data_IF_233524916682
#
_entry.id   IF_233524916682
#
_cell.length_a   1.000
_cell.length_b   1.000
_cell.length_c   1.000
_cell.angle_alpha   90.00
_cell.angle_beta   90.00
_cell.angle_gamma   90.00
#
_symmetry.space_group_name_H-M   'P 1'
#
loop_
_entity.id
_entity.type
_entity.pdbx_description
1 polymer ?
#
# COMPACT_ATOMS: atom_id res chain seq x y z
N UNK A 1 3.66 -1.95 15.94
CA UNK A 1 2.85 -3.39 15.25
C UNK A 1 2.38 -2.47 14.10
N UNK A 2 1.67 -1.04 13.57
CA UNK A 2 1.81 -0.78 13.01
C UNK A 2 2.64 -0.57 11.62
N UNK A 3 3.80 0.00 11.95
CA UNK A 3 5.04 0.10 11.20
C UNK A 3 5.37 -1.01 10.30
N UNK A 4 5.51 -2.50 10.99
CA UNK A 4 5.81 -3.65 10.36
C UNK A 4 4.62 -4.09 9.72
N UNK A 5 3.80 -3.82 9.98
CA UNK A 5 2.33 -4.19 8.81
C UNK A 5 2.83 -3.45 7.59
N UNK A 6 2.83 -2.21 7.72
CA UNK A 6 3.05 -1.45 6.63
C UNK A 6 4.26 -1.80 5.73
N UNK A 7 5.53 -1.73 6.16
CA UNK A 7 6.14 -2.41 5.67
C UNK A 7 6.08 -3.83 5.05
N UNK A 8 5.19 -4.75 5.45
CA UNK A 8 4.94 -5.77 4.90
C UNK A 8 3.80 -4.96 3.71
N UNK A 9 2.66 -4.48 3.38
CA UNK A 9 1.73 -4.35 3.23
C UNK A 9 2.75 -3.71 1.73
N UNK A 10 3.32 -2.66 1.91
CA UNK A 10 3.75 -1.71 0.49
C UNK A 10 4.76 -2.82 0.11
N UNK A 11 5.80 -3.66 0.70
CA UNK A 11 6.47 -4.21 -0.12
C UNK A 11 5.89 -5.12 -0.68
N UNK A 12 4.75 -6.06 -0.77
CA UNK A 12 4.09 -6.50 -1.50
C UNK A 12 3.77 -5.85 -2.54
N UNK A 13 3.26 -4.99 -2.24
CA UNK A 13 2.60 -4.07 -3.64
C UNK A 13 4.07 -3.71 -4.21
N UNK A 14 4.68 -3.17 -3.82
CA UNK A 14 6.17 -2.89 -4.44
C UNK A 14 6.90 -4.21 -5.49
N UNK A 15 7.19 -5.46 -4.78
CA UNK A 15 7.51 -6.69 -5.70
C UNK A 15 6.77 -7.25 -6.42
N UNK A 16 4.91 -7.08 -6.55
CA UNK A 16 4.53 -7.34 -7.63
C UNK A 16 4.60 -6.02 -8.92
N UNK A 17 4.76 -5.33 -8.61
CA UNK A 17 4.90 -4.52 -9.88
C UNK A 17 6.16 -4.41 -10.31
N UNK A 18 7.55 -4.67 -9.36
CA UNK A 18 9.32 -5.37 -9.74
C UNK A 18 8.70 -6.43 -10.45
N UNK A 19 7.87 -7.34 -10.08
CA UNK A 19 8.25 -9.22 -11.10
C UNK A 19 7.59 -9.11 -12.05
N UNK A 20 6.39 -8.17 -11.97
CA UNK A 20 5.63 -7.94 -13.73
C UNK A 20 6.48 -7.12 -14.67
N UNK A 21 7.14 -6.01 -14.19
CA UNK A 21 8.31 -5.04 -14.98
C UNK A 21 9.05 -6.10 -15.34
N UNK A 22 9.90 -7.26 -14.39
CA UNK A 22 10.69 -8.26 -14.75
C UNK A 22 10.27 -8.88 -15.79
N UNK A 23 9.22 -9.71 -16.00
CA UNK A 23 8.72 -10.47 -16.90
C UNK A 23 8.20 -10.04 -18.33
N UNK A 24 8.06 -8.47 -18.20
CA UNK A 24 7.66 -7.85 -19.42
C UNK A 24 9.09 -7.79 -19.63
N UNK A 25 10.20 -7.09 -19.02
CA UNK A 25 11.52 -6.97 -19.78
C UNK A 25 11.83 -8.28 -20.34
N UNK A 26 11.70 -10.01 -20.07
CA UNK A 26 12.19 -10.67 -20.24
C UNK A 26 11.38 -11.43 -21.61
N UNK A 27 10.62 -10.30 -22.06
CA UNK A 27 9.38 -10.61 -23.42
C UNK A 27 10.09 -9.75 -24.31
N UNK A 28 11.08 -8.74 -23.57
CA UNK A 28 12.16 -7.90 -25.12
C UNK A 28 11.50 -6.25 -24.86
N UNK A 29 10.57 -6.05 -24.05
CA UNK A 29 9.89 -4.72 -23.59
C UNK A 29 11.20 -3.82 -22.96
N UNK A 30 11.07 -2.78 -23.54
CA UNK A 30 12.33 -1.66 -22.72
C UNK A 30 12.06 -1.38 -20.80
N UNK A 31 12.75 -1.16 -20.17
CA UNK A 31 12.83 -1.01 -19.08
C UNK A 31 11.76 -0.19 -18.52
N UNK A 32 11.34 1.29 -19.21
CA UNK A 32 10.71 2.23 -19.28
C UNK A 32 9.33 1.78 -19.26
N UNK A 33 8.90 0.96 -20.68
CA UNK A 33 7.41 0.84 -20.72
C UNK A 33 6.90 -0.52 -20.17
N UNK A 34 7.91 -1.11 -19.77
CA UNK A 34 7.51 -2.50 -18.93
C UNK A 34 7.41 -1.79 -16.83
N UNK A 35 8.13 -0.90 -16.52
CA UNK A 35 7.85 -0.32 -15.34
C UNK A 35 6.01 0.22 -15.28
N UNK A 36 6.15 1.21 -16.41
CA UNK A 36 4.32 2.19 -16.55
C UNK A 36 3.39 0.99 -17.10
N UNK A 37 3.78 -0.23 -17.39
CA UNK A 37 2.71 -1.28 -17.79
C UNK A 37 2.35 -2.00 -16.62
N UNK A 38 3.21 -2.24 -15.55
CA UNK A 38 3.16 -2.90 -14.06
C UNK A 38 2.50 -1.96 -13.32
N UNK A 39 2.87 -0.93 -13.33
CA UNK A 39 2.06 0.29 -12.02
C UNK A 39 0.93 0.71 -12.82
N UNK A 40 0.20 0.60 -14.41
CA UNK A 40 -1.20 0.64 -14.91
C UNK A 40 -2.00 -0.56 -14.67
N UNK A 41 -1.36 -1.53 -14.13
CA UNK A 41 -2.43 -3.08 -14.14
C UNK A 41 -2.57 -3.18 -12.52
N UNK A 42 -1.25 -2.62 -11.75
CA UNK A 42 -1.54 -2.62 -10.15
C UNK A 42 -2.22 -1.32 -9.39
N UNK A 43 -2.78 -0.19 -10.36
CA UNK A 43 -2.54 1.24 -9.58
C UNK A 43 -4.15 0.78 -9.41
N UNK A 44 -5.40 -0.35 -9.84
CA UNK A 44 -6.54 -0.34 -9.45
C UNK A 44 -6.66 -1.28 -8.31
N UNK A 45 -5.75 -2.49 -8.11
CA UNK A 45 -5.92 -3.06 -6.92
C UNK A 45 -5.39 -2.79 -6.11
N UNK A 46 -3.54 -1.81 -5.99
CA UNK A 46 -2.62 -1.12 -4.86
C UNK A 46 -3.95 0.00 -4.28
N UNK A 47 -4.89 1.17 -5.21
CA UNK A 47 -6.24 1.93 -4.48
C UNK A 47 -7.13 0.70 -3.72
N UNK A 48 -7.48 -0.03 -4.44
CA UNK A 48 -8.40 -1.05 -3.77
C UNK A 48 -8.29 -1.38 -1.95
N UNK A 49 -7.35 -2.09 -2.29
CA UNK A 49 -6.55 -3.08 -1.30
C UNK A 49 -6.03 -2.05 0.15
N UNK A 50 -5.84 -0.65 -0.62
CA UNK A 50 -5.18 0.56 0.58
C UNK A 50 -6.20 1.43 1.08
N UNK A 51 -7.40 1.48 0.34
CA UNK A 51 -8.74 1.97 0.61
C UNK A 51 -9.49 1.09 1.45
N UNK A 52 -9.72 -0.24 1.19
CA UNK A 52 -10.46 -1.08 2.02
C UNK A 52 -9.93 -1.34 3.66
N UNK A 53 -8.18 -1.06 3.57
CA UNK A 53 -7.68 -1.06 4.63
C UNK A 53 -7.75 0.36 5.87
N UNK A 54 -7.94 1.06 5.00
CA UNK A 54 -8.29 2.45 5.80
C UNK A 54 -9.54 2.44 6.29
N UNK A 55 -10.78 2.12 5.24
CA UNK A 55 -12.18 2.01 6.12
C UNK A 55 -11.90 1.29 7.11
N UNK A 56 -11.78 -0.23 7.04
CA UNK A 56 -11.26 -1.30 7.96
C UNK A 56 -10.91 -0.94 9.46
N UNK A 57 -10.17 0.61 9.37
CA UNK A 57 -9.40 1.47 10.38
C UNK A 57 -10.28 2.10 11.15
N UNK A 58 -11.16 3.15 10.39
CA UNK A 58 -12.17 3.85 11.19
C UNK A 58 -12.26 3.40 12.13
N UNK A 59 -13.13 2.40 12.80
CA UNK A 59 -13.43 2.26 14.39
C UNK A 59 -12.46 2.26 15.46
N UNK A 60 -11.06 1.92 14.83
CA UNK A 60 -10.47 1.84 15.63
C UNK A 60 -9.39 3.30 16.02
N UNK A 61 -9.30 4.60 14.98
CA UNK A 61 -9.27 5.92 14.94
C UNK A 61 -10.31 6.65 16.05
N UNK A 62 -11.71 6.43 15.68
CA UNK A 62 -12.36 6.65 16.50
C UNK A 62 -13.05 6.25 17.52
N UNK A 63 -12.42 4.87 18.06
CA UNK A 63 -12.33 4.40 18.97
C UNK A 63 -12.54 5.18 20.50
N UNK A 64 -13.47 4.92 21.52
CA UNK A 64 -13.69 5.78 23.06
C UNK A 64 -13.77 4.68 23.96
N UNK A 65 -13.65 4.92 25.18
CA UNK A 65 -13.34 3.94 25.95
C UNK A 65 -12.22 3.02 26.90
N UNK A 66 -12.01 2.28 27.32
CA UNK A 66 -10.35 1.45 27.77
C UNK A 66 -9.93 1.25 26.86
N UNK A 67 -8.42 1.84 26.66
CA UNK A 67 -7.25 1.49 25.31
C UNK A 67 -7.70 2.38 24.55
N UNK A 68 -8.80 3.62 24.51
CA UNK A 68 -8.68 4.55 23.11
C UNK A 68 -7.92 4.97 23.23
N UNK A 69 -6.50 5.41 23.66
CA UNK A 69 -5.18 5.79 23.45
C UNK A 69 -4.97 4.58 22.44
N UNK A 70 -4.68 3.74 22.56
CA UNK A 70 -3.96 2.32 22.03
C UNK A 70 -4.47 2.58 20.86
N UNK A 71 -5.77 1.91 20.49
CA UNK A 71 -6.50 1.99 19.37
C UNK A 71 -6.55 3.38 18.46
N UNK A 72 -6.74 4.29 19.00
CA UNK A 72 -6.51 5.57 18.23
C UNK A 72 -5.10 5.34 17.74
N UNK A 73 -3.98 5.49 18.21
CA UNK A 73 -2.67 5.63 18.14
C UNK A 73 -2.24 4.47 17.21
N UNK A 74 -2.85 3.67 17.03
CA UNK A 74 -2.54 2.30 16.09
C UNK A 74 -3.40 2.67 14.83
N UNK A 75 -4.39 3.15 14.77
CA UNK A 75 -5.42 2.92 13.83
C UNK A 75 -4.93 4.25 13.22
N UNK A 76 -4.79 5.39 13.81
CA UNK A 76 -4.11 6.98 13.15
C UNK A 76 -2.72 6.62 12.63
N UNK A 77 -1.91 5.91 13.16
CA UNK A 77 -0.56 5.50 12.58
C UNK A 77 -0.80 4.88 11.24
N UNK A 78 -1.31 3.80 11.30
CA UNK A 78 -1.09 2.75 10.26
C UNK A 78 -2.16 3.34 8.75
N UNK A 79 -3.31 3.99 9.22
CA UNK A 79 -4.21 4.69 8.47
C UNK A 79 -3.11 5.69 7.49
N UNK A 80 -2.75 6.73 8.22
CA UNK A 80 -1.84 7.79 7.93
C UNK A 80 -0.81 7.01 6.99
N UNK A 81 -0.06 5.83 7.17
CA UNK A 81 1.44 5.51 6.97
C UNK A 81 0.87 5.18 5.69
N UNK A 82 -0.41 4.21 5.35
CA UNK A 82 -1.29 3.43 4.23
C UNK A 82 -1.36 4.46 3.39
N UNK A 83 -1.72 6.05 3.67
CA UNK A 83 -1.94 7.05 2.40
C UNK A 83 -0.90 7.29 2.00
N UNK A 84 0.27 7.71 2.73
CA UNK A 84 1.49 7.93 2.56
C UNK A 84 2.01 7.06 1.85
N UNK A 85 2.75 5.75 1.82
CA UNK A 85 3.09 4.98 1.49
C UNK A 85 2.13 4.49 -0.10
N UNK A 86 1.18 4.41 -0.33
CA UNK A 86 0.35 4.32 -1.55
C UNK A 86 0.15 5.29 -2.47
N UNK A 87 0.93 6.58 -1.62
CA UNK A 87 0.89 7.34 -3.12
C UNK A 87 2.84 7.61 -3.44
N UNK A 88 3.40 7.31 -2.23
CA UNK A 88 4.36 7.29 -2.68
C UNK A 88 4.72 6.23 -3.61
N UNK A 89 4.28 4.84 -3.21
CA UNK A 89 4.89 3.76 -4.06
C UNK A 89 4.42 3.58 -4.93
N UNK A 90 3.25 4.28 -5.72
CA UNK A 90 2.31 4.87 -7.00
C UNK A 90 3.45 5.65 -7.78
N UNK A 91 3.75 6.50 -7.01
CA UNK A 91 4.15 7.42 -8.14
C UNK A 91 5.83 7.80 -7.83
N UNK A 92 6.59 6.82 -7.64
CA UNK A 92 8.02 6.45 -7.13
C UNK A 92 7.99 5.04 -7.94
#
# INVERSE_FOLDING_TARGET
VAMVMLIGLLGKNAVLIVEFAVQRKAEGISVSQAAIEGASIRFRPIIMTSLAFIAGLIPLVIAVGPGAVGNRTIGTAAAGGMIMGTIFGLLI
#
